data_IF_847674334489
#
_entry.id   IF_847674334489
#
_cell.length_a   1.000
_cell.length_b   1.000
_cell.length_c   1.000
_cell.angle_alpha   90.00
_cell.angle_beta   90.00
_cell.angle_gamma   90.00
#
_symmetry.space_group_name_H-M   'P 1'
#
loop_
_entity.id
_entity.type
_entity.pdbx_description
1 polymer ?
#
# COMPACT_ATOMS: atom_id res chain seq x y z
N UNK A 1 6.37 11.45 -18.03
CA UNK A 1 5.31 11.97 -17.38
C UNK A 1 5.70 12.89 -15.77
N UNK A 2 5.39 14.16 -15.70
CA UNK A 2 5.99 14.70 -14.83
C UNK A 2 5.73 13.59 -13.57
N UNK A 3 6.21 14.33 -12.55
CA UNK A 3 5.97 13.41 -10.89
C UNK A 3 4.88 14.20 -10.37
N UNK A 4 4.72 15.48 -10.45
CA UNK A 4 3.28 15.85 -10.61
C UNK A 4 2.28 15.32 -10.90
N UNK A 5 1.93 15.21 -12.57
CA UNK A 5 1.12 14.66 -12.93
C UNK A 5 0.76 13.29 -12.75
N UNK A 6 1.92 12.38 -12.54
CA UNK A 6 1.93 11.15 -11.66
C UNK A 6 1.09 11.26 -10.18
N UNK A 7 1.74 12.42 -9.45
CA UNK A 7 0.91 12.37 -7.94
C UNK A 7 -0.49 12.71 -8.54
N UNK A 8 -1.09 13.56 -9.42
CA UNK A 8 -2.55 13.53 -9.00
C UNK A 8 -2.89 12.04 -10.03
N UNK A 9 -2.74 11.46 -10.79
CA UNK A 9 -3.48 10.05 -11.27
C UNK A 9 -3.33 9.16 -10.41
N UNK A 10 -2.07 8.95 -9.66
CA UNK A 10 -2.09 7.97 -8.25
C UNK A 10 -3.07 8.38 -7.38
N UNK A 11 -3.57 9.59 -7.21
CA UNK A 11 -4.16 10.23 -5.69
C UNK A 11 -5.64 10.19 -6.22
N UNK A 12 -5.79 10.31 -7.49
CA UNK A 12 -7.28 10.18 -8.10
C UNK A 12 -7.77 8.50 -7.84
N UNK A 13 -6.46 7.23 -8.26
CA UNK A 13 -7.32 6.46 -8.03
C UNK A 13 -7.07 6.19 -6.73
N UNK A 14 -6.22 6.66 -6.10
CA UNK A 14 -6.60 6.36 -4.01
C UNK A 14 -7.99 6.51 -3.86
N UNK A 15 -8.35 7.75 -4.34
CA UNK A 15 -9.91 8.07 -4.16
C UNK A 15 -11.08 7.44 -4.22
N UNK A 16 -10.84 6.33 -5.10
CA UNK A 16 -11.75 5.20 -5.76
C UNK A 16 -12.03 4.48 -4.49
N UNK A 17 -10.87 4.21 -3.73
CA UNK A 17 -10.78 3.59 -2.78
C UNK A 17 -11.04 1.69 -2.73
N UNK A 18 -11.09 1.39 -3.98
CA UNK A 18 -11.32 -0.11 -4.41
C UNK A 18 -9.84 -0.28 -4.39
N UNK A 19 -9.74 -2.00 -4.13
CA UNK A 19 -8.63 -2.44 -4.02
C UNK A 19 -8.07 -2.62 -5.30
N UNK A 20 -8.66 -2.85 -6.94
CA UNK A 20 -8.01 -2.49 -8.00
C UNK A 20 -7.72 -1.38 -8.33
N UNK A 21 -8.20 -0.64 -7.61
CA UNK A 21 -7.64 1.33 -8.24
C UNK A 21 -5.67 1.12 -7.46
N UNK A 22 -6.51 0.87 -6.09
CA UNK A 22 -5.68 0.63 -5.01
C UNK A 22 -3.50 -0.07 -5.64
N UNK A 23 -4.17 -0.87 -6.29
CA UNK A 23 -3.56 -1.61 -6.92
C UNK A 23 -2.65 -0.89 -8.47
N UNK A 24 -3.19 -0.54 -8.76
CA UNK A 24 -2.73 0.69 -10.01
C UNK A 24 -1.98 1.73 -9.47
N UNK A 25 -2.52 2.30 -8.25
CA UNK A 25 -1.82 3.43 -7.53
C UNK A 25 -0.62 3.15 -7.67
N UNK A 26 -0.28 2.02 -6.71
CA UNK A 26 1.01 0.95 -6.31
C UNK A 26 1.64 1.59 -7.73
N UNK A 27 1.11 0.44 -8.69
CA UNK A 27 1.71 0.31 -10.18
C UNK A 27 2.58 1.83 -10.52
N UNK A 28 1.85 2.17 -10.79
CA UNK A 28 2.37 3.83 -11.36
C UNK A 28 2.48 4.48 -10.18
N UNK A 29 2.65 5.06 -9.09
CA UNK A 29 3.49 5.36 -8.26
C UNK A 29 5.08 4.84 -8.39
N UNK A 30 5.13 3.51 -8.34
CA UNK A 30 6.36 2.73 -8.43
C UNK A 30 7.10 3.65 -9.61
N UNK A 31 6.66 3.01 -10.91
CA UNK A 31 7.03 3.82 -12.42
C UNK A 31 7.52 5.22 -12.04
N UNK A 32 6.61 6.48 -11.15
CA UNK A 32 7.22 7.15 -11.25
C UNK A 32 7.96 8.00 -10.25
N UNK A 33 8.46 6.78 -9.37
CA UNK A 33 9.43 7.36 -8.64
C UNK A 33 11.00 7.55 -8.81
N UNK A 34 10.94 7.00 -10.75
CA UNK A 34 12.59 7.64 -10.89
C UNK A 34 12.62 9.12 -11.76
N UNK A 35 13.20 9.74 -10.93
CA UNK A 35 13.08 11.59 -11.33
C UNK A 35 12.40 11.85 -10.26
N UNK A 36 11.80 11.52 -9.85
CA UNK A 36 10.91 12.23 -8.21
C UNK A 36 11.66 13.14 -7.39
N UNK A 37 11.68 14.20 -6.56
CA UNK A 37 12.28 14.87 -5.73
C UNK A 37 11.57 15.44 -4.75
N UNK A 38 11.81 15.85 -4.01
CA UNK A 38 10.98 16.50 -2.60
C UNK A 38 9.35 16.09 -2.27
N UNK A 39 8.48 17.26 -2.63
CA UNK A 39 7.09 16.84 -1.66
C UNK A 39 6.63 15.61 -2.90
N UNK A 40 6.93 15.75 -4.50
CA UNK A 40 6.36 14.78 -5.68
C UNK A 40 7.00 13.33 -4.68
N UNK A 41 8.24 13.11 -4.69
CA UNK A 41 8.31 12.09 -4.41
C UNK A 41 7.88 11.37 -2.82
N UNK A 42 8.00 12.27 -1.62
CA UNK A 42 6.91 11.86 -0.71
C UNK A 42 5.83 11.60 -0.92
N UNK A 43 4.95 12.41 -2.00
CA UNK A 43 3.40 11.70 -2.43
C UNK A 43 3.45 10.31 -2.84
N UNK A 44 4.47 10.09 -3.42
CA UNK A 44 4.73 8.96 -4.50
C UNK A 44 4.90 7.81 -3.06
N UNK A 45 5.90 7.98 -2.53
CA UNK A 45 6.34 7.34 -1.38
C UNK A 45 4.66 6.91 -0.60
N UNK A 46 4.39 7.59 -0.04
CA UNK A 46 2.98 7.24 0.30
C UNK A 46 1.77 7.16 0.04
N UNK A 47 1.62 7.13 -0.89
CA UNK A 47 0.70 6.44 -2.20
C UNK A 47 0.98 4.70 -2.17
N UNK A 48 2.35 4.02 -2.34
CA UNK A 48 2.78 2.99 -2.07
C UNK A 48 2.06 2.43 -0.85
N UNK A 49 2.57 3.13 0.22
CA UNK A 49 2.52 2.82 1.61
C UNK A 49 0.58 2.52 1.81
N UNK A 50 0.04 3.45 1.32
CA UNK A 50 -1.15 3.16 1.54
C UNK A 50 -1.75 2.33 1.37
N UNK A 51 -1.42 1.90 -0.58
CA UNK A 51 -2.01 1.13 -1.94
C UNK A 51 -1.52 -0.09 -1.17
N UNK A 52 -0.23 -0.01 -0.35
CA UNK A 52 0.55 -1.68 -0.07
C UNK A 52 -0.38 -1.76 1.30
N UNK A 53 -0.36 -1.55 2.09
CA UNK A 53 -0.98 -1.45 3.47
C UNK A 53 -2.76 -1.87 3.00
N UNK A 54 -3.12 -1.17 1.86
CA UNK A 54 -4.36 -1.33 2.36
C UNK A 54 -4.81 -2.79 1.35
N UNK A 55 -3.96 -3.23 0.15
CA UNK A 55 -4.15 -4.40 0.05
C UNK A 55 -3.29 -5.57 0.86
N UNK A 56 -2.64 -5.30 1.68
CA UNK A 56 -2.53 -5.80 2.84
C UNK A 56 -2.85 -6.76 3.67
N UNK A 57 -3.99 -5.55 4.17
CA UNK A 57 -5.08 -5.73 4.91
C UNK A 57 -6.12 -6.73 4.34
N UNK A 58 -6.68 -6.37 3.06
CA UNK A 58 -7.83 -7.28 2.93
C UNK A 58 -7.09 -8.75 2.54
N UNK A 59 -5.62 -8.85 2.26
CA UNK A 59 -5.47 -9.86 2.31
C UNK A 59 -5.05 -11.14 3.24
N UNK A 60 -5.10 -10.18 4.57
CA UNK A 60 -4.78 -10.58 5.62
C UNK A 60 -6.89 -10.80 6.07
N UNK A 61 -7.62 -10.29 6.01
CA UNK A 61 -8.93 -10.36 6.34
C UNK A 61 -9.80 -11.41 5.30
N UNK A 62 -9.04 -11.52 4.10
CA UNK A 62 -10.08 -12.75 3.21
C UNK A 62 -8.78 -13.43 2.75
N UNK A 63 -7.71 -13.57 3.06
CA UNK A 63 -7.05 -14.70 2.59
C UNK A 63 -6.98 -15.69 1.04
N UNK A 64 -6.23 -15.00 0.48
CA UNK A 64 -5.74 -15.52 -0.68
C UNK A 64 -6.92 -15.50 -1.54
N UNK A 65 -8.09 -14.95 -1.62
CA UNK A 65 -9.03 -14.73 -2.96
C UNK A 65 -8.88 -13.74 -3.79
N UNK A 66 -8.10 -12.91 -3.59
CA UNK A 66 -8.01 -11.45 -4.46
C UNK A 66 -6.75 -11.88 -5.76
N UNK A 67 -6.42 -13.15 -5.63
CA UNK A 67 -5.19 -13.44 -6.71
C UNK A 67 -5.57 -12.98 -8.02
N UNK A 68 -7.07 -13.55 -8.09
CA UNK A 68 -7.90 -13.34 -9.18
C UNK A 68 -8.37 -11.36 -9.80
N UNK A 69 -8.44 -10.68 -8.78
CA UNK A 69 -8.45 -9.40 -8.78
C UNK A 69 -7.05 -8.97 -9.40
N UNK A 70 -6.03 -9.28 -8.58
CA UNK A 70 -4.75 -9.03 -8.79
C UNK A 70 -4.21 -8.78 -10.62
N UNK A 71 -4.23 -10.19 -11.05
CA UNK A 71 -4.01 -10.50 -12.28
C UNK A 71 -5.36 -9.42 -13.32
N UNK A 72 -6.25 -9.63 -12.57
CA UNK A 72 -7.22 -8.23 -13.92
C UNK A 72 -7.01 -6.86 -13.14
N UNK A 73 -6.54 -6.71 -12.26
CA UNK A 73 -6.59 -5.09 -11.94
C UNK A 73 -5.16 -4.34 -12.99
N UNK A 74 -3.88 -5.19 -12.97
CA UNK A 74 -2.84 -4.84 -13.39
C UNK A 74 -2.31 -5.73 -14.39
N UNK A 75 -2.46 -5.58 -15.96
CA UNK A 75 -1.47 -6.22 -16.95
C UNK A 75 -0.66 -6.93 -16.78
N UNK A 76 -0.15 -7.76 -16.67
CA UNK A 76 1.08 -8.52 -16.56
C UNK A 76 1.64 -9.04 -15.05
N UNK A 77 0.80 -8.98 -14.39
CA UNK A 77 0.86 -9.59 -13.12
C UNK A 77 0.39 -10.88 -12.82
N UNK A 78 0.89 -11.74 -13.81
CA UNK A 78 0.12 -13.41 -13.75
C UNK A 78 1.62 -14.01 -12.75
N UNK A 79 0.94 -14.55 -11.96
CA UNK A 79 2.12 -14.66 -10.46
C UNK A 79 1.48 -14.85 -9.09
N UNK A 80 1.66 -16.00 -8.40
CA UNK A 80 1.51 -15.76 -6.47
C UNK A 80 1.42 -14.78 -6.19
N UNK A 81 0.67 -14.00 -5.33
CA UNK A 81 1.05 -13.08 -4.70
C UNK A 81 2.16 -12.94 -3.88
N UNK A 82 3.48 -12.17 -4.26
CA UNK A 82 4.62 -12.28 -2.70
C UNK A 82 4.23 -11.61 -2.17
N UNK A 83 2.96 -11.75 -0.91
CA UNK A 83 3.36 -10.84 0.19
C UNK A 83 3.68 -10.81 1.34
N UNK A 84 5.17 -11.34 1.44
CA UNK A 84 6.80 -11.14 1.95
C UNK A 84 7.14 -9.75 1.06
N UNK A 85 7.14 -9.91 -0.22
CA UNK A 85 7.96 -9.09 -1.18
C UNK A 85 6.97 -7.57 -0.85
N UNK A 86 5.50 -7.60 -1.07
CA UNK A 86 4.97 -6.48 -0.52
C UNK A 86 4.84 -5.98 1.45
N UNK A 87 5.17 -6.64 1.73
CA UNK A 87 5.32 -6.39 2.95
C UNK A 87 7.12 -5.40 3.22
N UNK A 88 7.53 -6.28 2.56
CA UNK A 88 9.37 -5.82 2.64
C UNK A 88 9.22 -4.54 1.54
N UNK A 89 8.51 -4.09 1.01
CA UNK A 89 8.44 -2.90 0.25
C UNK A 89 7.79 -2.28 0.53
N UNK A 90 6.34 -2.15 1.26
CA UNK A 90 5.95 -0.98 2.22
C UNK A 90 6.21 -0.23 3.37
N UNK A 91 7.16 -1.37 4.21
CA UNK A 91 8.55 -0.97 4.93
C UNK A 91 9.53 0.02 4.64
N UNK A 92 10.08 -0.42 3.32
CA UNK A 92 10.89 0.55 2.86
C UNK A 92 10.46 1.89 1.79
N UNK A 93 9.48 1.70 1.42
CA UNK A 93 8.92 3.00 1.37
C UNK A 93 8.23 3.67 2.10
N UNK A 94 7.95 2.92 3.88
CA UNK A 94 7.43 3.84 4.88
C UNK A 94 8.83 4.64 5.50
N UNK A 95 10.07 4.11 5.39
CA UNK A 95 11.32 4.18 5.85
C UNK A 95 11.54 5.71 5.04
N UNK A 96 11.55 5.92 3.57
CA UNK A 96 11.47 6.52 2.82
C UNK A 96 10.59 7.61 3.13
N UNK A 97 9.42 7.58 3.22
CA UNK A 97 8.40 9.04 3.77
C UNK A 97 8.99 9.61 5.40
N UNK A 98 9.53 9.00 6.10
CA UNK A 98 9.84 8.79 7.50
C UNK A 98 11.45 10.18 6.61
N UNK A 99 12.08 9.85 5.99
CA UNK A 99 13.51 10.14 5.61
C UNK A 99 12.99 11.28 5.26
N UNK A 100 11.93 11.51 4.47
CA UNK A 100 11.61 12.51 3.30
C UNK A 100 10.94 13.60 4.07
N UNK A 101 10.47 13.21 4.76
CA UNK A 101 9.52 14.17 6.20
C UNK A 101 10.61 14.60 7.48
N UNK A 102 11.81 14.12 7.76
CA UNK A 102 12.51 14.56 8.61
C UNK A 102 13.41 15.57 8.07
N UNK A 103 13.73 15.59 6.28
CA UNK A 103 14.27 16.82 5.58
C UNK A 103 13.25 17.99 5.45
N UNK A 104 11.95 17.99 6.12
CA UNK A 104 11.39 19.35 6.21
C UNK A 104 10.31 18.77 4.34
N UNK A 105 10.39 17.92 3.92
CA UNK A 105 9.26 17.52 2.66
C UNK A 105 7.42 17.43 3.44
N UNK A 106 6.97 17.83 2.71
CA UNK A 106 4.93 18.46 2.65
C UNK A 106 4.66 17.68 1.58
N UNK A 107 3.84 16.74 1.82
CA UNK A 107 2.63 16.10 0.50
C UNK A 107 1.53 16.53 0.47
N UNK A 108 1.06 17.54 1.25
CA UNK A 108 -0.44 18.09 1.25
C UNK A 108 -1.06 18.45 0.54
N UNK A 109 -0.07 19.91 -0.05
CA UNK A 109 -0.43 20.78 -0.73
C UNK A 109 -0.78 20.28 -2.25
N UNK A 110 -0.09 18.44 -2.58
CA UNK A 110 -0.70 17.46 -3.71
C UNK A 110 -1.44 17.08 -3.36
N UNK A 111 -1.80 16.63 -1.97
CA UNK A 111 -2.92 15.26 -2.45
C UNK A 111 -4.30 15.86 -1.69
N UNK A 112 -4.35 16.72 -1.02
CA UNK A 112 -5.66 17.20 -0.59
C UNK A 112 -6.42 17.49 -1.64
N UNK A 113 -6.19 17.61 -2.69
CA UNK A 113 -7.83 18.29 -4.19
C UNK A 113 -7.79 16.73 -4.31
N UNK A 114 -7.44 15.25 -3.98
CA UNK A 114 -8.12 14.31 -3.74
C UNK A 114 -8.60 13.61 -2.93
N UNK A 115 -7.77 13.57 -1.78
CA UNK A 115 -8.15 12.96 -0.41
C UNK A 115 -8.79 14.20 0.17
N UNK A 116 -9.42 14.93 0.29
CA UNK A 116 -10.21 16.09 1.21
C UNK A 116 -10.07 15.12 2.90
N UNK A 117 -8.75 15.69 3.11
CA UNK A 117 -8.48 14.69 4.61
C UNK A 117 -8.45 13.63 5.19
N UNK A 118 -8.99 13.26 4.27
CA UNK A 118 -9.56 11.56 4.87
C UNK A 118 -8.46 10.85 4.83
N UNK A 119 -7.24 11.07 4.19
CA UNK A 119 -6.15 10.56 4.36
C UNK A 119 -5.16 11.10 5.36
N UNK A 120 -4.81 10.56 6.38
CA UNK A 120 -3.83 11.74 7.14
C UNK A 120 -2.48 11.80 6.92
N UNK A 121 -1.58 12.16 7.14
CA UNK A 121 -0.38 12.06 6.55
C UNK A 121 0.63 11.11 7.26
N UNK A 122 1.17 10.14 6.73
CA UNK A 122 1.99 9.00 7.00
C UNK A 122 2.75 9.60 7.84
N UNK A 123 2.63 9.02 9.27
CA UNK A 123 3.99 9.33 10.16
C UNK A 123 3.11 10.25 11.40
N UNK A 124 2.24 10.63 10.90
CA UNK A 124 1.16 12.19 11.92
C UNK A 124 0.78 11.34 13.09
N UNK A 125 0.44 12.38 14.17
CA UNK A 125 -0.13 11.57 15.26
C UNK A 125 -1.42 10.63 14.98
N UNK A 126 -2.27 11.23 14.21
CA UNK A 126 -3.53 10.76 13.94
C UNK A 126 -3.75 9.74 12.97
N UNK A 127 -2.57 9.42 11.87
CA UNK A 127 -2.36 8.36 11.60
C UNK A 127 -2.07 6.91 12.24
N UNK A 128 -0.65 6.93 13.07
CA UNK A 128 -0.47 6.49 14.01
C UNK A 128 -1.27 6.04 14.92
N UNK A 129 -2.35 6.78 15.25
CA UNK A 129 -3.57 6.54 16.62
C UNK A 129 -4.44 5.52 15.63
N UNK A 130 -4.90 6.14 14.11
CA UNK A 130 -5.14 4.93 13.28
C UNK A 130 -4.97 3.78 13.02
N UNK A 131 -3.62 3.60 12.78
CA UNK A 131 -2.92 2.40 12.78
C UNK A 131 -3.26 1.34 14.02
N UNK A 132 -2.59 2.41 15.23
CA UNK A 132 -2.40 1.04 16.64
C UNK A 132 -3.90 0.88 16.94
N UNK A 133 -5.28 1.76 16.18
CA UNK A 133 -6.19 0.65 16.59
C UNK A 133 -6.56 -0.11 15.80
N UNK A 134 -6.09 -0.04 14.23
CA UNK A 134 -6.26 -1.28 12.87
C UNK A 134 -5.24 -2.62 13.73
N UNK A 135 -4.06 -2.55 14.38
CA UNK A 135 -3.24 -3.52 14.98
C UNK A 135 -3.68 -3.65 16.23
N UNK A 136 -4.38 -2.78 16.88
CA UNK A 136 -6.04 -4.13 18.16
C UNK A 136 -6.98 -4.59 17.65
N UNK A 137 -7.12 -4.44 16.59
CA UNK A 137 -8.22 -5.02 16.18
C UNK A 137 -7.61 -6.24 15.31
N UNK A 138 -6.69 -6.02 14.87
CA UNK A 138 -6.05 -7.09 14.32
C UNK A 138 -5.62 -8.58 15.76
N UNK A 139 -6.40 -9.07 15.95
CA UNK A 139 -6.33 -9.73 17.22
C UNK A 139 -4.99 -10.93 16.70
N UNK A 140 -3.83 -10.66 17.71
CA UNK A 140 -2.45 -11.78 17.68
C UNK A 140 -2.54 -13.10 17.20
N UNK A 141 -4.14 -13.87 17.19
CA UNK A 141 -4.05 -14.60 16.28
C UNK A 141 -4.79 -15.09 14.94
N UNK A 142 -4.53 -13.99 14.42
CA UNK A 142 -4.99 -13.43 13.33
C UNK A 142 -3.35 -13.75 12.20
N UNK A 143 -2.40 -13.43 13.00
CA UNK A 143 -1.22 -14.12 12.54
C UNK A 143 -0.78 -15.49 12.61
N UNK A 144 -0.74 -16.56 13.45
CA UNK A 144 -0.95 -17.94 14.23
C UNK A 144 -2.08 -18.60 13.24
N UNK A 145 -3.46 -17.79 12.73
CA UNK A 145 -3.75 -18.63 11.65
C UNK A 145 -3.77 -18.65 9.72
N UNK A 146 -3.01 -17.27 10.16
CA UNK A 146 -2.46 -17.29 8.14
C UNK A 146 -1.44 -18.25 8.70
N UNK A 147 -0.29 -18.36 9.58
CA UNK A 147 0.83 -19.03 9.66
C UNK A 147 0.88 -20.26 9.72
N UNK A 148 -0.34 -20.83 9.92
CA UNK A 148 -0.88 -22.44 9.85
C UNK A 148 -1.40 -22.43 8.77
N UNK A 149 -2.21 -21.81 8.09
CA UNK A 149 -2.68 -22.20 6.85
C UNK A 149 -1.70 -22.26 5.62
N UNK A 150 -0.88 -21.25 5.89
CA UNK A 150 0.27 -21.14 5.05
C UNK A 150 1.37 -22.65 5.45
N UNK A 151 1.12 -23.45 6.32
CA UNK A 151 2.04 -24.48 6.50
C UNK A 151 1.23 -25.88 6.24
N UNK A 152 -0.47 -26.20 6.15
CA UNK A 152 -1.17 -26.77 6.10
C UNK A 152 -1.23 -27.16 4.82
N UNK A 153 -1.16 -26.02 3.99
CA UNK A 153 -1.47 -26.02 2.66
C UNK A 153 -0.17 -26.79 1.60
N UNK A 154 1.32 -26.67 2.26
CA UNK A 154 2.46 -27.15 1.61
C UNK A 154 2.25 -29.02 2.16
N UNK A 155 1.38 -29.54 2.81
CA UNK A 155 1.22 -30.70 3.36
C UNK A 155 0.16 -31.32 3.04
N UNK A 156 -0.41 -30.74 2.36
CA UNK A 156 -1.42 -31.54 1.32
C UNK A 156 -1.05 -32.58 -0.04
N UNK A 157 -0.94 -34.00 -0.22
CA UNK A 157 -0.28 -34.85 -1.57
C UNK A 157 -2.01 -34.00 -1.90
N UNK A 158 -1.33 -33.65 -3.55
CA UNK A 158 -2.52 -33.58 -4.24
C UNK A 158 -3.28 -35.30 -4.97
N UNK A 159 -4.64 -35.19 -4.86
CA UNK A 159 -4.79 -36.93 -5.05
C UNK A 159 -4.82 -37.05 -6.55
#
# INVERSE_FOLDING_TARGET
MDAIESVERVYALNAEREIAASMRACALARASLEGAQGNALLALQEAIVYSLNAMLAELGEHGLQNQALWEGAVPGNGGDVDVAGMTRDCAAAWQEVMSLRAAGCESQALVSPYVGGWMDPIGSPDWLDRLRRGVARRDAKWVDRLTRSLRDDELSPLP
#
